data_IF_245925025220
#
_entry.id   IF_245925025220
#
_cell.length_a   1.000
_cell.length_b   1.000
_cell.length_c   1.000
_cell.angle_alpha   90.00
_cell.angle_beta   90.00
_cell.angle_gamma   90.00
#
_symmetry.space_group_name_H-M   'P 1'
#
loop_
_entity.id
_entity.type
_entity.pdbx_description
1 polymer ?
#
# COMPACT_ATOMS: atom_id res chain seq x y z
N UNK A 1 22.29 14.19 -17.73
CA UNK A 1 20.86 14.67 -17.14
C UNK A 1 21.14 14.32 -15.96
N UNK A 2 19.93 15.09 -15.52
CA UNK A 2 19.69 14.97 -14.02
C UNK A 2 18.35 13.59 -13.72
N UNK A 3 18.46 12.37 -13.80
CA UNK A 3 17.44 11.16 -13.85
C UNK A 3 16.24 11.77 -12.73
N UNK A 4 14.65 11.88 -13.58
CA UNK A 4 13.65 11.84 -12.77
C UNK A 4 12.98 10.79 -12.22
N UNK A 5 13.21 10.22 -10.51
CA UNK A 5 12.60 8.82 -10.51
C UNK A 5 11.29 9.25 -10.21
N UNK A 6 10.01 8.47 -10.48
CA UNK A 6 8.84 8.77 -9.69
C UNK A 6 8.85 7.76 -8.36
N UNK A 7 8.47 8.32 -7.55
CA UNK A 7 7.67 7.29 -6.38
C UNK A 7 6.83 7.53 -5.85
N UNK A 8 5.63 7.11 -5.59
CA UNK A 8 4.62 6.90 -5.39
C UNK A 8 3.96 6.14 -3.85
N UNK A 9 3.07 7.08 -2.79
CA UNK A 9 3.38 6.24 -1.40
C UNK A 9 1.33 6.44 -1.59
N UNK A 10 0.75 5.27 -0.65
CA UNK A 10 -0.39 5.06 -0.70
C UNK A 10 -0.80 4.58 0.45
N UNK A 11 -1.76 5.74 1.56
CA UNK A 11 -1.86 5.50 2.82
C UNK A 11 -3.51 4.09 2.68
N UNK A 12 -3.54 3.53 2.94
CA UNK A 12 -4.70 2.64 2.68
C UNK A 12 -5.30 2.34 4.94
N UNK A 13 -6.32 1.98 4.46
CA UNK A 13 -7.17 1.70 5.88
C UNK A 13 -7.62 0.82 6.04
N UNK A 14 -7.53 -0.18 6.47
CA UNK A 14 -7.60 -1.86 6.18
C UNK A 14 -9.38 -1.61 6.98
N UNK A 15 -9.45 -0.95 8.07
CA UNK A 15 -11.06 -1.30 8.64
C UNK A 15 -12.06 -0.39 8.03
N UNK A 16 -11.50 0.44 6.79
CA UNK A 16 -12.55 1.07 5.79
C UNK A 16 -13.74 0.00 5.33
N UNK A 17 -15.10 0.81 5.45
CA UNK A 17 -15.91 0.04 4.45
C UNK A 17 -15.74 -0.60 3.56
N UNK A 18 -15.34 0.36 2.55
CA UNK A 18 -15.16 -0.36 1.05
C UNK A 18 -13.90 -1.52 1.15
N UNK A 19 -12.93 -2.31 1.81
CA UNK A 19 -12.30 -3.00 2.04
C UNK A 19 -13.32 -4.57 2.89
N UNK A 20 -14.63 -4.10 3.78
CA UNK A 20 -14.89 -4.90 4.14
C UNK A 20 -16.10 -5.82 3.20
N UNK A 21 -16.00 -5.62 1.55
CA UNK A 21 -16.58 -6.19 0.10
C UNK A 21 -15.29 -7.13 0.12
N UNK A 22 -16.88 -8.40 -0.50
CA UNK A 22 -15.93 -9.56 -1.50
C UNK A 22 -14.20 -9.64 -1.93
N UNK A 23 -13.82 -8.64 -2.07
CA UNK A 23 -12.69 -8.50 -3.02
C UNK A 23 -11.42 -9.51 -2.50
N UNK A 24 -11.61 -9.09 -1.02
CA UNK A 24 -10.09 -10.21 -0.55
C UNK A 24 -10.77 -12.12 -0.56
N UNK A 25 -11.58 -12.51 -1.15
CA UNK A 25 -11.79 -13.45 -1.08
C UNK A 25 -11.49 -14.20 -2.89
N UNK A 26 -10.77 -13.06 -3.40
CA UNK A 26 -10.53 -13.70 -4.63
C UNK A 26 -8.85 -14.30 -4.86
N UNK A 27 -8.18 -14.22 -3.38
CA UNK A 27 -7.26 -14.83 -3.28
C UNK A 27 -6.95 -16.46 -3.02
N UNK A 28 -6.36 -17.36 -3.86
CA UNK A 28 -6.47 -18.82 -3.20
C UNK A 28 -6.12 -19.21 -1.94
N UNK A 29 -7.26 -19.80 -1.43
CA UNK A 29 -7.00 -19.65 0.11
C UNK A 29 -6.18 -21.32 0.62
N UNK A 30 -5.18 -21.09 1.22
CA UNK A 30 -4.48 -22.76 1.60
C UNK A 30 -5.66 -22.51 2.67
N UNK A 31 -5.52 -23.92 3.00
CA UNK A 31 -6.88 -24.83 4.04
C UNK A 31 -6.36 -24.05 5.23
N UNK A 32 -5.09 -23.42 5.67
CA UNK A 32 -5.26 -22.92 6.89
C UNK A 32 -5.04 -21.72 7.50
N UNK A 33 -5.86 -21.33 8.74
CA UNK A 33 -6.13 -20.15 9.34
C UNK A 33 -7.19 -19.15 8.42
N UNK A 34 -8.26 -18.06 9.40
CA UNK A 34 -9.21 -17.34 8.85
C UNK A 34 -8.26 -16.01 9.29
N UNK A 35 -7.12 -15.62 7.80
CA UNK A 35 -6.48 -14.76 7.85
C UNK A 35 -7.69 -13.32 8.16
N UNK A 36 -7.24 -12.11 8.48
CA UNK A 36 -7.76 -10.69 9.12
C UNK A 36 -7.79 -10.32 8.11
N UNK A 37 -8.98 -9.22 7.67
CA UNK A 37 -9.01 -8.33 6.82
C UNK A 37 -7.66 -7.69 6.39
N UNK A 38 -6.89 -7.54 6.94
CA UNK A 38 -5.54 -6.28 6.80
C UNK A 38 -4.68 -7.43 6.24
N UNK A 39 -4.43 -8.46 7.07
CA UNK A 39 -3.70 -9.82 6.33
C UNK A 39 -3.75 -9.95 4.91
N UNK A 40 -5.52 -10.00 4.81
CA UNK A 40 -5.86 -10.57 3.06
C UNK A 40 -5.12 -9.26 2.46
N UNK A 41 -5.53 -7.84 2.87
CA UNK A 41 -5.42 -6.65 1.91
C UNK A 41 -3.51 -6.60 1.57
N UNK A 42 -2.97 -6.90 2.55
CA UNK A 42 -1.73 -6.98 2.82
C UNK A 42 -1.16 -8.10 1.60
N UNK A 43 -1.55 -9.30 1.55
CA UNK A 43 -1.39 -10.29 0.38
C UNK A 43 -2.24 -9.87 -1.24
N UNK A 44 -3.12 -9.37 -0.80
CA UNK A 44 -3.51 -8.61 -2.12
C UNK A 44 -2.66 -7.58 -2.94
N UNK A 45 -1.78 -6.79 -2.27
CA UNK A 45 -0.66 -5.66 -2.30
C UNK A 45 0.08 -6.16 -3.02
N UNK A 46 0.77 -7.38 -2.17
CA UNK A 46 1.88 -8.18 -2.68
C UNK A 46 1.69 -9.00 -3.97
N UNK A 47 0.52 -9.34 -3.79
CA UNK A 47 -0.11 -10.37 -5.57
C UNK A 47 0.00 -9.34 -6.96
N UNK A 48 0.35 -8.15 -6.34
CA UNK A 48 -0.44 -6.80 -7.45
C UNK A 48 -1.63 -6.80 -7.91
N UNK A 49 -2.48 -7.21 -7.18
CA UNK A 49 -3.63 -7.29 -7.87
C UNK A 49 -4.72 -5.90 -6.60
N UNK A 50 -3.49 -4.54 -6.32
CA UNK A 50 -4.09 -3.82 -5.81
C UNK A 50 -4.89 -3.07 -6.84
N UNK A 51 -4.59 -3.02 -8.08
CA UNK A 51 -5.21 -2.18 -9.17
C UNK A 51 -6.77 -2.95 -10.09
N UNK A 52 -6.58 -3.89 -9.57
CA UNK A 52 -7.94 -4.61 -9.60
C UNK A 52 -8.81 -4.16 -8.14
N UNK A 53 -8.64 -3.65 -7.50
CA UNK A 53 -9.94 -3.54 -6.40
C UNK A 53 -9.38 -2.01 -5.84
N UNK A 54 -8.52 -1.49 -6.82
CA UNK A 54 -8.50 0.09 -6.69
C UNK A 54 -8.35 0.50 -7.89
N UNK A 55 -8.96 0.51 -9.20
CA UNK A 55 -8.29 0.56 -10.13
C UNK A 55 -7.91 2.63 -10.51
N UNK A 56 -8.45 3.29 -9.59
CA UNK A 56 -8.13 4.93 -9.40
C UNK A 56 -6.81 4.70 -9.06
N UNK A 57 -6.06 4.12 -8.84
CA UNK A 57 -4.50 4.53 -8.53
C UNK A 57 -3.56 4.10 -9.78
N UNK A 58 -4.23 3.67 -10.52
CA UNK A 58 -3.45 3.43 -12.07
C UNK A 58 -3.13 4.49 -12.64
N UNK A 59 -4.58 5.74 -12.43
CA UNK A 59 -4.98 7.19 -13.12
C UNK A 59 -3.61 7.95 -12.34
N UNK A 60 -2.93 7.57 -11.68
CA UNK A 60 -2.48 8.85 -10.49
C UNK A 60 -0.83 8.74 -10.98
N UNK A 61 -0.26 7.63 -11.81
CA UNK A 61 1.16 7.27 -12.61
C UNK A 61 1.00 8.16 -13.96
N UNK A 62 1.61 9.47 -13.23
CA UNK A 62 2.14 10.59 -14.73
C UNK A 62 3.01 9.64 -15.63
N UNK A 63 2.87 9.82 -17.12
CA UNK A 63 3.06 8.88 -18.00
C UNK A 63 2.92 7.29 -18.08
N UNK A 64 2.05 6.92 -17.00
CA UNK A 64 1.92 5.57 -17.31
C UNK A 64 2.57 4.20 -17.00
N UNK A 65 3.81 4.96 -16.21
CA UNK A 65 4.81 4.02 -15.98
C UNK A 65 4.51 3.22 -14.69
N UNK A 66 4.91 1.93 -14.81
CA UNK A 66 4.78 0.67 -14.13
C UNK A 66 5.74 1.01 -12.70
N UNK A 67 5.01 1.41 -11.90
CA UNK A 67 5.55 1.64 -10.59
C UNK A 67 5.91 0.00 -9.76
N UNK A 68 6.82 -0.54 -9.24
CA UNK A 68 6.79 -1.62 -8.39
C UNK A 68 6.69 -1.69 -6.83
N UNK A 69 5.77 -2.40 -6.57
CA UNK A 69 5.52 -2.15 -4.81
C UNK A 69 6.86 -2.91 -4.03
N UNK A 70 7.58 -1.65 -3.61
CA UNK A 70 8.72 -2.70 -3.11
C UNK A 70 8.74 -2.56 -0.84
N UNK A 71 7.37 -1.53 -0.05
CA UNK A 71 7.57 -1.60 0.85
C UNK A 71 6.01 -1.80 1.04
N UNK A 72 5.73 -2.71 2.33
CA UNK A 72 4.60 -2.57 2.77
C UNK A 72 5.06 -2.38 4.37
N UNK A 73 4.32 -1.12 4.94
CA UNK A 73 4.44 -0.65 6.41
C UNK A 73 3.10 -1.04 6.80
N UNK A 74 3.25 -1.64 8.25
CA UNK A 74 1.84 -2.04 8.70
C UNK A 74 1.90 -1.00 10.19
N UNK A 75 0.43 -0.54 10.56
CA UNK A 75 0.25 -0.54 11.88
C UNK A 75 -0.98 -0.73 12.07
N UNK A 76 -1.14 -0.72 13.65
CA UNK A 76 -2.63 -0.90 13.86
C UNK A 76 -3.61 -0.94 12.78
N UNK A 77 -3.47 0.79 12.56
CA UNK A 77 -4.86 1.17 11.64
C UNK A 77 -5.02 0.98 10.20
N UNK A 78 -3.53 1.22 9.84
CA UNK A 78 -3.13 1.79 8.38
C UNK A 78 -1.96 0.98 8.08
N UNK A 79 -1.75 0.60 6.70
CA UNK A 79 -1.60 0.20 5.87
C UNK A 79 -0.21 1.78 4.96
N UNK A 80 0.92 1.34 4.70
CA UNK A 80 1.73 2.57 4.08
C UNK A 80 2.75 1.84 3.15
N UNK A 81 2.24 1.83 1.62
CA UNK A 81 2.55 1.46 0.70
C UNK A 81 3.34 2.17 -0.17
N UNK A 82 4.52 1.41 -0.45
CA UNK A 82 5.69 2.42 -1.14
C UNK A 82 5.84 1.94 -2.54
N UNK A 83 5.73 2.64 -3.48
CA UNK A 83 6.10 2.11 -5.19
C UNK A 83 7.03 2.88 -5.52
N UNK A 84 8.02 2.66 -6.28
CA UNK A 84 8.84 3.20 -7.16
C UNK A 84 9.70 2.77 -8.15
N UNK A 85 9.78 3.74 -9.19
CA UNK A 85 11.25 2.82 -10.47
C UNK A 85 12.24 1.77 -9.96
N UNK A 86 12.54 2.33 -9.01
CA UNK A 86 13.97 1.64 -8.03
C UNK A 86 13.75 1.57 -6.66
N UNK A 87 14.20 0.58 -5.76
CA UNK A 87 13.95 0.34 -4.27
C UNK A 87 14.83 1.83 -3.92
N UNK A 88 16.13 2.18 -4.44
CA UNK A 88 16.98 3.20 -3.67
C UNK A 88 16.28 4.27 -4.21
N UNK A 89 15.42 4.54 -4.61
CA UNK A 89 14.69 5.60 -4.67
C UNK A 89 13.35 6.33 -3.71
N UNK A 90 13.13 5.31 -2.72
CA UNK A 90 12.13 5.80 -1.65
C UNK A 90 12.85 6.67 -0.80
N UNK A 91 13.02 7.86 -1.21
CA UNK A 91 13.87 9.41 0.17
C UNK A 91 12.68 9.33 0.70
N UNK A 92 13.19 8.79 2.19
CA UNK A 92 12.84 8.80 3.34
C UNK A 92 12.34 10.39 4.06
N UNK A 93 13.51 11.34 3.15
CA UNK A 93 13.72 12.65 3.69
C UNK A 93 12.49 13.37 3.01
N UNK A 94 11.62 13.24 2.50
CA UNK A 94 10.06 13.41 1.57
C UNK A 94 8.72 12.42 1.91
N UNK A 95 9.18 11.76 2.47
CA UNK A 95 8.66 10.65 2.85
C UNK A 95 7.44 11.09 4.03
N UNK A 96 5.67 10.67 3.28
CA UNK A 96 4.61 11.28 4.52
C UNK A 96 4.89 10.59 5.48
N UNK A 97 5.22 9.37 5.87
CA UNK A 97 5.41 8.67 6.72
C UNK A 97 4.68 9.05 8.42
N UNK A 98 3.43 8.19 7.35
CA UNK A 98 1.97 8.52 8.66
C UNK A 98 2.34 8.31 10.11
N UNK A 99 3.35 6.92 10.26
CA UNK A 99 3.63 6.58 11.74
C UNK A 99 4.43 7.54 12.24
N UNK A 100 4.91 8.62 12.25
CA UNK A 100 5.56 9.75 12.74
C UNK A 100 4.38 10.28 13.79
N UNK A 101 3.31 10.85 12.34
CA UNK A 101 2.11 11.60 13.43
C UNK A 101 1.19 10.94 14.05
N UNK A 102 1.25 9.80 14.16
CA UNK A 102 0.44 8.66 14.83
C UNK A 102 1.13 8.85 16.09
N UNK A 103 2.49 8.62 16.38
CA UNK A 103 3.08 8.18 17.88
C UNK A 103 3.17 9.56 18.05
N UNK A 104 3.26 10.55 16.94
CA UNK A 104 3.09 11.70 18.56
C UNK A 104 1.53 12.11 18.88
N UNK A 105 0.40 11.49 18.20
CA UNK A 105 -1.13 12.10 18.68
C UNK A 105 -0.89 10.87 19.56
N UNK A 106 -0.22 9.88 19.79
CA UNK A 106 -0.79 8.95 20.83
C UNK A 106 -0.33 9.49 22.68
N UNK A 107 1.33 10.14 22.31
CA UNK A 107 1.76 10.81 23.18
C UNK A 107 0.92 12.25 24.34
N UNK A 108 0.04 12.14 23.78
CA UNK A 108 -1.31 13.60 24.29
C UNK A 108 -2.61 13.39 25.15
#
# INVERSE_FOLDING_TARGET
>A
MKQITTSQEIILVPGASFFKRDWCEKAPRPQSKKLSQKEQLIQVCWNGLLPEILPEIRQTTQHNKQLTLWEVNESHELLDLRLGEFNESLNDVWSINPFVCIVMTNMN
#
